data_IF_917437147323
#
_entry.id   IF_917437147323
#
_cell.length_a   1.000
_cell.length_b   1.000
_cell.length_c   1.000
_cell.angle_alpha   90.00
_cell.angle_beta   90.00
_cell.angle_gamma   90.00
#
_symmetry.space_group_name_H-M   'P 1'
#
loop_
_entity.id
_entity.type
_entity.pdbx_description
1 polymer ?
#
# COMPACT_ATOMS: atom_id res chain seq x y z
N UNK A 1 -37.34 10.53 -6.16
CA UNK A 1 -36.64 10.59 -7.05
C UNK A 1 -35.37 10.63 -5.88
N UNK A 2 -34.93 11.70 -5.66
CA UNK A 2 -33.96 12.05 -4.42
C UNK A 2 -33.94 11.83 -3.28
N UNK A 3 -33.55 11.33 -2.48
CA UNK A 3 -33.80 10.81 -1.09
C UNK A 3 -33.53 12.21 -0.57
N UNK A 4 -34.12 12.40 0.92
CA UNK A 4 -34.19 13.04 2.08
C UNK A 4 -32.79 13.67 2.25
N UNK A 5 -31.42 13.33 2.46
CA UNK A 5 -30.58 14.21 2.71
C UNK A 5 -30.15 14.51 1.72
N UNK A 6 -30.36 14.31 0.22
CA UNK A 6 -30.13 14.91 -1.08
C UNK A 6 -30.59 15.93 -1.15
N UNK A 7 -31.89 16.55 -1.01
CA UNK A 7 -32.95 17.11 -1.50
C UNK A 7 -32.36 18.84 -1.36
N UNK A 8 -31.66 19.15 0.02
CA UNK A 8 -31.33 20.57 0.02
C UNK A 8 -29.89 20.51 -0.91
N UNK A 9 -28.89 19.62 -0.88
CA UNK A 9 -27.92 19.84 -1.57
C UNK A 9 -28.20 19.73 -3.19
N UNK A 10 -29.24 19.07 -3.80
CA UNK A 10 -29.37 19.44 -5.48
C UNK A 10 -30.55 20.42 -5.49
N UNK A 11 -31.14 20.74 -4.40
CA UNK A 11 -32.01 22.44 -4.29
C UNK A 11 -30.58 23.57 -4.88
N UNK A 12 -29.46 23.68 -3.61
CA UNK A 12 -28.78 24.41 -3.80
C UNK A 12 -27.93 24.17 -5.15
N UNK A 13 -27.75 23.29 -6.03
CA UNK A 13 -27.10 22.82 -7.49
C UNK A 13 -28.19 23.67 -8.10
N UNK A 14 -29.45 23.29 -8.24
CA UNK A 14 -30.16 24.56 -9.18
C UNK A 14 -29.93 25.70 -9.30
N UNK A 15 -30.43 26.51 -8.08
CA UNK A 15 -30.33 27.89 -7.37
C UNK A 15 -28.85 28.08 -7.91
N UNK A 16 -27.78 28.13 -8.00
CA UNK A 16 -26.50 28.07 -8.63
C UNK A 16 -26.67 28.11 -10.00
N UNK A 17 -27.39 27.16 -10.74
CA UNK A 17 -27.46 27.37 -12.04
C UNK A 17 -28.30 28.13 -12.82
N UNK A 18 -29.27 28.93 -11.55
CA UNK A 18 -30.34 29.86 -11.66
C UNK A 18 -29.67 30.93 -11.94
N UNK A 19 -28.55 31.32 -10.92
CA UNK A 19 -28.03 32.38 -10.47
C UNK A 19 -26.46 32.56 -11.77
N UNK A 20 -26.31 31.81 -12.90
CA UNK A 20 -25.54 31.59 -14.27
C UNK A 20 -24.19 30.92 -13.50
N UNK A 21 -24.35 30.33 -12.45
CA UNK A 21 -22.88 29.44 -11.89
C UNK A 21 -23.36 28.02 -12.21
N UNK A 22 -22.08 27.82 -13.06
CA UNK A 22 -22.21 26.34 -13.60
C UNK A 22 -21.51 25.42 -12.42
N UNK A 23 -22.35 23.95 -12.40
CA UNK A 23 -22.33 23.23 -11.39
C UNK A 23 -22.16 21.58 -12.11
N UNK A 24 -20.48 21.41 -11.90
CA UNK A 24 -19.95 20.31 -12.36
C UNK A 24 -19.63 19.55 -11.53
N UNK A 25 -19.83 17.75 -12.08
CA UNK A 25 -19.47 16.65 -11.22
C UNK A 25 -20.38 16.84 -9.88
N UNK A 26 -21.18 16.90 -9.94
CA UNK A 26 -22.11 16.64 -8.56
C UNK A 26 -22.71 15.45 -8.46
N UNK A 27 -21.99 14.51 -7.55
CA UNK A 27 -22.53 13.19 -7.16
C UNK A 27 -23.45 12.95 -6.22
N UNK A 28 -25.14 12.24 -6.34
CA UNK A 28 -25.94 12.36 -5.69
C UNK A 28 -26.54 10.41 -5.98
N UNK A 29 -27.42 10.20 -5.35
CA UNK A 29 -28.16 9.07 -4.97
C UNK A 29 -29.72 9.51 -6.13
N UNK A 30 -29.97 8.57 -6.81
CA UNK A 30 -31.58 8.87 -7.24
C UNK A 30 -32.03 7.08 -6.89
N UNK A 31 -33.52 7.59 -6.38
CA UNK A 31 -34.26 6.10 -6.37
C UNK A 31 -35.51 6.20 -7.67
N UNK A 32 -35.15 5.18 -7.90
CA UNK A 32 -36.52 5.01 -9.55
C UNK A 32 -37.50 4.02 -9.14
N UNK A 33 -38.25 4.60 -9.61
CA UNK A 33 -39.72 4.03 -9.60
C UNK A 33 -40.10 2.66 -8.83
N UNK A 34 -39.16 1.46 -9.62
CA UNK A 34 -38.77 0.61 -9.08
C UNK A 34 -38.37 0.74 -7.75
N UNK A 35 -37.85 1.33 -6.81
CA UNK A 35 -37.02 1.72 -5.54
C UNK A 35 -35.68 1.40 -5.67
N UNK A 36 -35.34 1.15 -6.88
CA UNK A 36 -33.35 0.95 -7.05
C UNK A 36 -32.74 1.88 -7.02
N UNK A 37 -31.80 2.63 -6.33
CA UNK A 37 -30.68 2.79 -5.81
C UNK A 37 -29.94 3.02 -6.89
N UNK A 38 -29.46 4.38 -7.58
CA UNK A 38 -28.74 4.65 -9.02
C UNK A 38 -27.93 6.17 -8.23
N UNK A 39 -26.35 5.90 -8.80
CA UNK A 39 -25.83 7.16 -8.23
C UNK A 39 -25.57 8.00 -9.65
N UNK A 40 -25.83 9.09 -9.64
CA UNK A 40 -25.71 9.63 -10.48
C UNK A 40 -24.59 11.28 -10.42
N UNK A 41 -23.95 11.12 -11.73
CA UNK A 41 -23.20 12.05 -11.75
C UNK A 41 -24.06 13.88 -12.59
N UNK A 42 -24.11 14.64 -11.73
CA UNK A 42 -25.23 16.04 -12.59
C UNK A 42 -24.39 17.23 -12.83
N UNK A 43 -23.99 17.39 -14.10
CA UNK A 43 -23.91 18.53 -14.31
C UNK A 43 -24.87 19.60 -14.48
N UNK A 44 -25.31 20.77 -14.01
CA UNK A 44 -26.40 21.39 -14.23
C UNK A 44 -25.85 22.92 -14.67
N UNK A 45 -26.76 23.61 -15.93
CA UNK A 45 -26.30 24.70 -16.32
C UNK A 45 -27.87 25.38 -16.82
N UNK A 46 -27.62 26.79 -16.78
CA UNK A 46 -28.57 27.65 -17.21
C UNK A 46 -29.02 27.30 -18.84
N UNK A 47 -30.37 27.34 -18.88
CA UNK A 47 -31.19 27.51 -19.88
C UNK A 47 -31.94 28.89 -20.34
N UNK A 48 -31.42 29.55 -21.19
CA UNK A 48 -31.89 30.92 -21.54
C UNK A 48 -32.82 31.00 -22.81
N UNK A 49 -33.81 32.21 -23.08
CA UNK A 49 -34.75 32.15 -24.03
C UNK A 49 -34.04 33.07 -25.33
N UNK A 50 -34.92 33.07 -26.06
CA UNK A 50 -34.34 33.50 -27.47
C UNK A 50 -34.05 35.35 -26.96
N UNK A 51 -34.85 35.81 -26.06
CA UNK A 51 -33.83 37.04 -25.47
C UNK A 51 -32.93 36.77 -24.84
N UNK A 52 -32.72 35.86 -24.05
CA UNK A 52 -30.89 35.75 -23.67
C UNK A 52 -31.58 35.46 -21.65
N UNK A 53 -32.59 35.81 -21.57
CA UNK A 53 -33.08 35.99 -20.52
C UNK A 53 -32.97 34.05 -19.95
N UNK A 54 -32.85 34.16 -18.59
CA UNK A 54 -32.77 32.56 -17.87
C UNK A 54 -33.90 32.04 -17.78
N UNK A 55 -34.79 31.38 -18.24
CA UNK A 55 -35.62 30.51 -18.68
C UNK A 55 -35.52 29.09 -18.08
N UNK A 56 -34.37 28.50 -17.16
CA UNK A 56 -34.43 27.43 -16.40
C UNK A 56 -33.66 26.75 -16.24
N UNK A 57 -33.27 25.89 -15.87
CA UNK A 57 -31.65 24.66 -15.98
C UNK A 57 -32.13 23.93 -16.44
N UNK A 58 -30.86 22.96 -17.45
CA UNK A 58 -30.90 22.05 -17.69
C UNK A 58 -29.44 21.42 -17.02
N UNK A 59 -30.12 19.88 -16.46
CA UNK A 59 -29.04 19.24 -16.00
C UNK A 59 -29.36 17.74 -16.90
N UNK A 60 -27.83 17.65 -17.04
CA UNK A 60 -27.31 16.53 -17.77
C UNK A 60 -27.31 15.29 -16.47
N UNK A 61 -27.48 13.95 -16.38
CA UNK A 61 -26.91 12.88 -15.35
C UNK A 61 -26.68 11.86 -16.27
N UNK A 62 -25.83 11.44 -15.20
CA UNK A 62 -24.84 10.15 -15.72
C UNK A 62 -24.88 8.77 -15.05
N UNK A 63 -25.64 8.05 -14.99
CA UNK A 63 -25.37 6.42 -14.19
C UNK A 63 -23.84 6.23 -13.84
N UNK A 64 -23.61 6.40 -12.64
CA UNK A 64 -22.23 5.98 -12.74
C UNK A 64 -22.36 5.09 -11.58
N UNK A 65 -23.32 4.56 -11.35
CA UNK A 65 -23.42 2.90 -10.50
C UNK A 65 -22.62 2.06 -10.69
N UNK A 66 -22.01 1.34 -11.84
CA UNK A 66 -21.27 0.91 -12.01
C UNK A 66 -19.93 0.93 -11.56
N UNK A 67 -20.13 2.18 -11.72
CA UNK A 67 -18.44 2.64 -11.77
C UNK A 67 -18.31 2.67 -9.78
N UNK A 68 -18.56 3.06 -9.33
CA UNK A 68 -19.31 3.08 -7.60
C UNK A 68 -19.28 1.99 -7.20
N UNK A 69 -19.96 1.09 -8.01
CA UNK A 69 -19.81 -0.19 -7.13
C UNK A 69 -18.78 -1.27 -7.31
N UNK A 70 -18.23 -1.09 -8.72
CA UNK A 70 -16.85 -1.39 -8.96
C UNK A 70 -15.40 -1.31 -7.89
N UNK A 71 -15.54 0.29 -7.84
CA UNK A 71 -14.79 1.03 -7.20
C UNK A 71 -14.63 0.87 -5.57
N UNK A 72 -15.89 0.47 -5.02
CA UNK A 72 -16.38 -0.52 -3.67
C UNK A 72 -15.69 -1.84 -3.38
N UNK A 73 -16.01 -2.24 -4.56
CA UNK A 73 -15.56 -3.74 -4.50
C UNK A 73 -13.83 -3.83 -3.83
N UNK A 74 -13.33 -3.37 -5.28
CA UNK A 74 -11.77 -3.07 -5.20
C UNK A 74 -11.41 -2.67 -3.60
N UNK A 75 -11.63 -1.65 -3.31
CA UNK A 75 -11.92 -1.18 -1.99
C UNK A 75 -12.00 -2.26 -0.58
N UNK A 76 -12.96 -3.34 -0.63
CA UNK A 76 -13.56 -4.56 -0.14
C UNK A 76 -12.64 -5.41 -0.43
N UNK A 77 -11.83 -5.42 -1.34
CA UNK A 77 -10.73 -6.89 -1.45
C UNK A 77 -9.67 -6.48 -1.00
N UNK A 78 -9.20 -5.17 -1.15
CA UNK A 78 -7.91 -4.96 -0.78
C UNK A 78 -8.19 -5.12 1.18
N UNK A 79 -9.14 -4.47 1.58
CA UNK A 79 -9.29 -4.18 2.69
C UNK A 79 -8.92 -6.02 4.00
N UNK A 80 -9.86 -6.62 2.97
CA UNK A 80 -10.03 -8.34 3.19
C UNK A 80 -8.75 -8.72 3.09
N UNK A 81 -7.77 -8.92 2.40
CA UNK A 81 -6.41 -8.90 2.13
C UNK A 81 -5.57 -9.29 3.42
N UNK A 82 -5.13 -10.54 3.48
CA UNK A 82 -4.43 -10.68 4.98
C UNK A 82 -3.28 -10.16 5.04
N UNK A 83 -2.72 -9.51 3.92
CA UNK A 83 -1.39 -8.63 3.79
C UNK A 83 -1.25 -7.37 3.51
N UNK A 84 -0.45 -6.52 4.61
CA UNK A 84 -0.64 -5.22 4.26
C UNK A 84 -0.15 -4.93 3.07
N UNK A 85 -1.51 -4.06 2.71
CA UNK A 85 -1.30 -3.26 0.77
C UNK A 85 -1.33 -2.07 1.22
N UNK A 86 -0.52 -0.94 0.89
CA UNK A 86 -0.36 0.15 0.74
C UNK A 86 -0.26 0.60 -0.93
N UNK A 87 -0.55 2.21 -1.25
CA UNK A 87 -0.22 2.96 -2.71
C UNK A 87 0.07 4.23 -2.11
N UNK A 88 1.22 4.46 -3.56
CA UNK A 88 1.15 6.53 -3.11
C UNK A 88 1.86 6.61 -4.34
N UNK A 89 1.38 7.95 -4.47
CA UNK A 89 1.17 8.77 -6.01
C UNK A 89 2.79 8.80 -6.44
N UNK A 90 2.81 9.28 -7.39
CA UNK A 90 4.02 9.59 -7.95
C UNK A 90 5.20 10.90 -6.92
N UNK A 91 4.32 11.75 -6.47
CA UNK A 91 5.25 12.53 -5.41
C UNK A 91 5.32 11.56 -4.11
N UNK A 92 5.24 10.28 -3.86
CA UNK A 92 4.89 9.37 -2.73
C UNK A 92 4.11 9.76 -1.50
N UNK A 93 3.13 10.25 -1.87
CA UNK A 93 2.12 10.23 -1.15
C UNK A 93 1.11 9.37 -0.46
N UNK A 94 0.74 8.75 0.60
CA UNK A 94 0.18 7.70 0.49
C UNK A 94 -1.42 8.13 -0.15
N UNK A 95 -1.93 7.10 -0.87
CA UNK A 95 -3.46 6.84 -1.15
C UNK A 95 -4.16 5.62 -1.11
N UNK A 96 -3.37 4.83 -0.88
CA UNK A 96 -4.08 3.44 -0.59
C UNK A 96 -3.64 3.18 1.37
N UNK A 97 -4.31 2.32 2.15
CA UNK A 97 -4.10 2.03 3.73
C UNK A 97 -4.70 1.12 4.06
N UNK A 98 -4.78 -0.34 3.48
CA UNK A 98 -5.36 -1.54 3.98
C UNK A 98 -5.85 -1.68 5.51
N UNK A 99 -6.57 -2.55 5.73
CA UNK A 99 -6.50 -2.68 7.41
C UNK A 99 -5.70 -3.35 7.82
N UNK A 100 -5.29 -4.40 6.89
CA UNK A 100 -3.79 -5.01 7.69
C UNK A 100 -2.93 -3.62 7.60
N UNK A 101 -2.77 -3.25 6.79
CA UNK A 101 -1.55 -2.24 7.32
C UNK A 101 -1.74 -1.86 8.48
N UNK A 102 -2.93 -1.16 8.74
CA UNK A 102 -3.43 -0.44 10.05
C UNK A 102 -3.14 -1.33 11.42
N UNK A 103 -3.18 -2.44 11.23
CA UNK A 103 -2.76 -3.89 11.96
C UNK A 103 -1.60 -4.21 12.35
N UNK A 104 -0.96 -3.78 11.12
CA UNK A 104 0.77 -3.89 11.40
C UNK A 104 0.80 -2.85 12.31
N UNK A 105 1.21 -1.61 11.78
CA UNK A 105 1.95 0.03 11.55
C UNK A 105 1.08 0.34 12.90
N UNK A 106 0.13 0.24 13.72
CA UNK A 106 -0.87 0.73 14.33
C UNK A 106 -1.29 2.38 13.46
N UNK A 107 -0.98 2.06 12.69
CA UNK A 107 -1.19 3.96 11.81
C UNK A 107 -2.73 3.60 11.31
N UNK A 108 -3.79 4.78 11.88
CA UNK A 108 -5.11 4.27 10.92
C UNK A 108 -4.40 5.31 9.64
N UNK A 109 -5.81 4.94 8.74
CA UNK A 109 -5.50 5.57 7.34
C UNK A 109 -5.92 7.13 7.25
N UNK A 110 -6.51 7.68 8.46
CA UNK A 110 -7.00 9.07 8.67
C UNK A 110 -5.05 9.93 9.34
N UNK A 111 -4.22 8.92 9.79
CA UNK A 111 -3.22 9.87 9.96
C UNK A 111 -2.36 9.60 9.01
N UNK A 112 -2.21 8.58 7.80
CA UNK A 112 -1.12 8.36 6.83
C UNK A 112 -1.64 8.56 5.22
N UNK A 113 -2.75 8.81 5.05
CA UNK A 113 -3.24 9.31 4.03
C UNK A 113 -2.97 10.72 3.43
N UNK A 114 -2.60 10.91 2.57
CA UNK A 114 -1.54 12.39 1.68
C UNK A 114 -0.58 12.49 2.56
N UNK A 115 0.40 12.09 3.40
CA UNK A 115 1.42 12.10 3.85
C UNK A 115 2.37 11.50 3.14
N UNK A 116 3.69 12.08 3.35
CA UNK A 116 4.79 11.48 2.65
C UNK A 116 5.36 10.07 3.10
N UNK A 117 5.37 8.76 2.16
CA UNK A 117 5.42 7.41 3.21
C UNK A 117 6.94 7.20 3.83
N UNK A 118 7.73 7.70 2.75
CA UNK A 118 9.24 7.64 3.22
C UNK A 118 9.56 8.34 4.48
N UNK A 119 9.27 9.64 4.12
CA UNK A 119 9.73 10.94 5.26
C UNK A 119 9.01 10.58 6.74
N UNK A 120 7.63 10.38 6.34
CA UNK A 120 7.20 10.23 7.73
C UNK A 120 7.01 9.14 8.54
N UNK A 121 7.34 8.04 8.08
CA UNK A 121 6.64 6.78 8.49
C UNK A 121 8.23 5.83 8.55
N UNK A 122 9.08 6.09 7.64
CA UNK A 122 10.30 5.09 7.70
C UNK A 122 11.70 6.05 8.24
N UNK A 123 11.82 4.47 8.86
CA UNK A 123 13.02 5.53 9.71
C UNK A 123 14.34 5.74 8.80
N UNK A 124 15.25 6.91 9.44
CA UNK A 124 16.34 7.88 8.77
C UNK A 124 17.13 6.41 8.25
N UNK A 125 17.76 5.59 8.73
CA UNK A 125 18.48 4.50 8.23
C UNK A 125 18.24 3.93 6.98
N UNK A 126 17.03 3.61 6.65
CA UNK A 126 16.16 3.03 5.93
C UNK A 126 15.52 4.04 4.86
N UNK A 127 15.69 5.67 5.05
CA UNK A 127 14.93 6.08 3.50
C UNK A 127 15.34 6.11 2.68
N UNK A 128 16.97 6.06 2.44
CA UNK A 128 17.33 6.30 0.90
C UNK A 128 17.27 5.20 0.52
N UNK A 129 17.38 3.70 1.02
CA UNK A 129 17.22 2.07 0.59
C UNK A 129 15.56 2.28 -0.11
N UNK A 130 14.79 2.51 0.54
CA UNK A 130 13.39 2.60 0.43
C UNK A 130 13.03 3.62 -0.76
N UNK A 131 13.43 4.73 -0.79
CA UNK A 131 12.83 5.62 -1.79
C UNK A 131 13.64 5.02 -3.18
N UNK A 132 14.80 4.29 -3.21
CA UNK A 132 15.39 3.88 -4.20
C UNK A 132 14.62 2.90 -4.79
N UNK A 133 14.02 1.43 -4.08
CA UNK A 133 12.57 0.89 -4.16
C UNK A 133 11.68 1.45 -5.23
N UNK A 134 11.00 2.38 -4.43
CA UNK A 134 10.11 3.18 -5.63
C UNK A 134 10.29 4.10 -6.18
N UNK A 135 11.36 4.82 -6.61
CA UNK A 135 12.02 5.39 -7.46
C UNK A 135 12.45 3.90 -8.65
N UNK A 136 12.48 2.71 -8.42
CA UNK A 136 12.91 1.62 -9.64
C UNK A 136 10.79 1.37 -9.66
N UNK A 137 10.53 1.41 -8.85
CA UNK A 137 9.21 0.65 -9.44
C UNK A 137 8.44 1.88 -10.02
N UNK A 138 8.38 3.26 -9.94
CA UNK A 138 7.95 4.50 -10.68
C UNK A 138 8.64 3.78 -12.23
N UNK A 139 9.57 3.65 -12.13
CA UNK A 139 10.49 3.82 -13.80
C UNK A 139 9.55 2.47 -14.67
N UNK A 140 8.78 1.46 -13.48
CA UNK A 140 8.55 -0.05 -14.10
C UNK A 140 8.80 -1.19 -14.03
N UNK A 141 10.05 -0.72 -12.80
CA UNK A 141 10.91 -2.16 -12.71
C UNK A 141 10.28 -2.57 -11.27
N UNK A 142 9.54 -3.89 -11.25
CA UNK A 142 9.10 -4.57 -10.29
C UNK A 142 10.27 -4.86 -9.15
N UNK A 143 10.19 -4.32 -7.89
CA UNK A 143 11.05 -4.74 -6.78
C UNK A 143 10.15 -6.20 -5.70
N UNK A 144 11.16 -7.23 -5.82
CA UNK A 144 10.98 -8.00 -5.31
C UNK A 144 11.95 -8.59 -3.57
N UNK A 145 11.01 -8.77 -2.94
CA UNK A 145 12.05 -9.90 -1.55
C UNK A 145 12.86 -8.37 -1.02
N UNK A 146 12.14 -6.97 -0.80
CA UNK A 146 13.22 -5.91 0.09
C UNK A 146 12.98 -6.08 1.43
N UNK A 147 13.60 -6.72 2.11
CA UNK A 147 13.48 -6.75 3.30
C UNK A 147 13.77 -5.17 4.46
N UNK A 148 13.05 -4.32 5.14
CA UNK A 148 13.39 -3.22 5.55
C UNK A 148 13.00 -3.70 7.56
N UNK A 149 13.38 -2.98 8.43
CA UNK A 149 12.73 -2.58 9.67
C UNK A 149 11.43 -1.60 9.56
N UNK A 150 10.63 -1.55 9.55
CA UNK A 150 9.44 -0.70 10.33
C UNK A 150 9.07 -0.20 11.48
N UNK A 151 8.99 0.92 11.79
CA UNK A 151 8.83 1.42 13.49
C UNK A 151 7.31 1.84 13.75
N UNK A 152 6.67 0.69 13.97
CA UNK A 152 4.82 0.88 14.67
C UNK A 152 4.97 1.99 15.05
N UNK A 153 3.68 2.15 15.02
CA UNK A 153 2.96 3.54 16.44
C UNK A 153 3.22 3.28 17.93
N UNK A 154 3.06 2.81 18.41
CA UNK A 154 3.55 2.55 19.80
C UNK A 154 5.24 2.04 19.89
N UNK A 155 5.98 2.14 18.56
CA UNK A 155 7.54 2.10 19.01
C UNK A 155 8.07 0.86 18.60
N UNK A 156 7.54 -0.14 18.16
CA UNK A 156 7.46 -2.11 18.16
C UNK A 156 8.29 -1.29 16.70
N UNK A 157 9.43 -2.37 16.99
CA UNK A 157 9.78 -2.76 15.28
C UNK A 157 9.48 -3.78 14.94
N UNK A 158 9.21 -4.04 13.49
CA UNK A 158 8.79 -5.25 12.72
C UNK A 158 9.69 -5.16 11.43
N UNK A 159 10.20 -6.98 10.95
CA UNK A 159 10.74 -6.85 10.35
C UNK A 159 9.91 -6.93 8.60
N UNK A 160 9.63 -6.40 7.81
CA UNK A 160 8.76 -6.39 6.42
C UNK A 160 9.57 -6.55 5.73
N UNK A 161 8.94 -7.74 4.77
CA UNK A 161 8.89 -7.93 3.01
C UNK A 161 8.29 -7.33 2.03
N UNK A 162 8.65 -6.90 1.71
CA UNK A 162 7.98 -5.61 0.84
C UNK A 162 8.18 -6.25 -0.72
N UNK A 163 7.64 -6.12 -1.73
CA UNK A 163 7.46 -6.69 -3.11
C UNK A 163 6.25 -4.98 -3.18
N UNK A 164 6.83 -4.47 -4.67
CA UNK A 164 6.56 -2.83 -4.69
C UNK A 164 6.25 -3.06 -6.43
N UNK A 165 5.00 -2.67 -7.09
CA UNK A 165 4.55 -2.47 -8.69
C UNK A 165 4.33 -1.42 -9.09
N UNK A 166 4.34 -0.92 -10.17
CA UNK A 166 3.79 -0.04 -10.68
C UNK A 166 2.23 0.40 -10.49
N UNK A 167 1.81 1.18 -10.51
CA UNK A 167 0.46 1.61 -10.83
C UNK A 167 0.23 2.82 -12.11
N UNK A 168 -0.58 1.89 -13.05
CA UNK A 168 -0.56 2.38 -13.99
C UNK A 168 -2.00 2.88 -14.42
N UNK A 169 -2.45 4.34 -15.46
CA UNK A 169 -3.78 4.12 -15.44
C UNK A 169 -4.23 3.96 -16.49
N UNK A 170 -5.50 3.51 -17.53
CA UNK A 170 -6.28 3.35 -18.33
C UNK A 170 -5.31 3.50 -19.62
N UNK A 171 -4.11 4.94 -19.59
CA UNK A 171 -3.93 5.06 -20.56
C UNK A 171 -2.38 4.48 -20.62
N UNK A 172 -2.06 4.15 -19.88
CA UNK A 172 -0.53 3.26 -19.49
C UNK A 172 0.56 3.86 -18.80
N UNK A 173 -0.33 5.34 -18.41
CA UNK A 173 1.18 6.17 -17.43
C UNK A 173 1.05 5.90 -16.39
N UNK A 174 2.42 6.41 -15.67
CA UNK A 174 2.51 5.71 -14.15
C UNK A 174 1.71 6.61 -12.97
N UNK A 175 0.92 6.35 -12.55
CA UNK A 175 0.08 7.30 -11.28
C UNK A 175 0.67 6.75 -10.10
N UNK A 176 1.64 6.02 -9.77
CA UNK A 176 2.18 5.64 -8.67
C UNK A 176 2.52 4.64 -8.69
N UNK A 177 3.09 3.56 -7.04
CA UNK A 177 2.85 2.56 -6.71
C UNK A 177 2.30 1.57 -5.30
N UNK A 178 1.91 0.12 -5.59
CA UNK A 178 0.95 -0.12 -4.97
C UNK A 178 2.32 -1.52 -4.40
N UNK A 179 2.63 -0.88 -2.73
CA UNK A 179 3.23 -2.22 -2.27
C UNK A 179 2.05 -3.14 -1.22
N UNK A 180 2.92 -4.15 -1.32
CA UNK A 180 2.14 -5.37 -0.67
C UNK A 180 3.94 -6.22 0.65
N UNK A 181 3.44 -5.51 1.59
CA UNK A 181 4.20 -6.58 2.91
C UNK A 181 4.21 -7.67 3.51
N UNK A 182 4.99 -8.29 3.67
CA UNK A 182 5.11 -9.13 4.97
C UNK A 182 5.67 -9.08 6.19
N UNK A 183 4.42 -9.29 6.88
CA UNK A 183 5.35 -9.64 8.68
C UNK A 183 6.31 -10.80 8.65
N UNK A 184 7.97 -10.77 8.41
CA UNK A 184 8.99 -11.25 8.53
C UNK A 184 9.38 -11.32 9.71
N UNK A 185 8.94 -11.03 11.14
CA UNK A 185 9.25 -10.93 12.71
C UNK A 185 9.65 -12.04 13.54
N UNK A 186 8.43 -13.06 12.81
CA UNK A 186 8.81 -14.17 13.52
C UNK A 186 10.05 -15.06 12.67
N UNK A 187 10.10 -15.10 11.81
CA UNK A 187 11.19 -15.80 11.38
C UNK A 187 12.26 -15.58 11.07
N UNK A 188 12.58 -14.08 11.56
CA UNK A 188 13.63 -13.42 11.73
C UNK A 188 14.57 -13.46 13.29
N UNK A 189 13.11 -13.88 13.79
CA UNK A 189 13.86 -13.64 15.47
C UNK A 189 13.43 -15.61 15.52
N UNK A 190 13.14 -16.30 15.12
CA UNK A 190 13.34 -17.64 15.24
C UNK A 190 14.87 -18.46 14.50
N UNK A 191 15.11 -17.91 13.15
CA UNK A 191 16.74 -17.93 12.67
C UNK A 191 17.34 -17.29 13.47
N UNK A 192 17.86 -15.97 14.08
CA UNK A 192 18.87 -15.66 15.11
C UNK A 192 18.43 -16.69 16.61
N UNK A 193 17.01 -17.05 16.95
CA UNK A 193 16.95 -18.20 17.80
C UNK A 193 17.59 -19.24 18.13
N UNK A 194 17.28 -19.97 16.64
CA UNK A 194 18.21 -21.15 16.06
C UNK A 194 19.68 -20.83 15.84
N UNK A 195 20.50 -19.72 15.71
CA UNK A 195 22.18 -19.31 15.43
C UNK A 195 22.18 -19.12 16.84
N UNK A 196 21.52 -18.62 18.08
CA UNK A 196 22.18 -18.38 19.17
C UNK A 196 22.25 -19.93 20.52
N UNK A 197 21.26 -21.05 19.93
CA UNK A 197 21.29 -22.32 20.68
C UNK A 197 22.45 -23.20 19.93
N UNK A 198 22.79 -22.65 18.42
CA UNK A 198 23.92 -23.50 17.84
C UNK A 198 24.81 -22.68 18.83
N UNK A 199 25.47 -21.53 18.74
CA UNK A 199 26.34 -21.17 19.57
C UNK A 199 27.03 -20.91 20.93
N UNK A 200 25.58 -21.20 21.38
CA UNK A 200 25.43 -21.53 23.05
C UNK A 200 25.68 -22.85 23.24
N UNK A 201 25.82 -24.25 22.37
CA UNK A 201 25.98 -25.42 22.57
C UNK A 201 27.32 -25.74 23.04
N UNK A 202 27.94 -26.34 24.11
CA UNK A 202 28.83 -26.87 24.55
C UNK A 202 29.38 -28.37 23.86
N UNK A 203 28.74 -27.90 22.86
CA UNK A 203 29.70 -29.69 21.71
C UNK A 203 30.12 -28.53 20.14
N UNK A 204 31.16 -29.06 19.56
CA UNK A 204 31.16 -28.52 18.14
C UNK A 204 30.30 -28.71 17.08
N UNK A 205 29.56 -27.66 16.91
CA UNK A 205 28.81 -28.27 16.13
C UNK A 205 28.83 -27.54 14.27
N UNK A 206 29.04 -28.26 13.14
CA UNK A 206 29.09 -27.73 11.67
C UNK A 206 28.22 -28.24 11.10
N UNK A 207 27.65 -27.44 9.80
CA UNK A 207 27.01 -28.18 9.01
C UNK A 207 27.60 -27.91 7.30
N UNK A 208 27.16 -28.43 6.65
CA UNK A 208 27.88 -28.75 4.95
C UNK A 208 26.45 -28.59 4.44
N UNK A 209 26.41 -27.78 3.35
CA UNK A 209 25.14 -27.90 1.90
C UNK A 209 25.68 -28.96 1.25
N UNK A 210 25.25 -29.48 0.26
CA UNK A 210 24.92 -30.64 -0.65
C UNK A 210 26.21 -30.52 -1.61
N UNK A 211 27.26 -29.58 -1.50
CA UNK A 211 27.83 -29.43 -2.34
C UNK A 211 29.71 -29.31 -1.52
N UNK A 212 29.11 -29.74 -0.33
CA UNK A 212 30.36 -30.14 1.08
C UNK A 212 30.30 -29.09 1.37
N UNK A 213 30.21 -27.57 0.96
CA UNK A 213 30.47 -26.03 1.84
C UNK A 213 29.86 -25.81 3.17
N UNK A 214 31.35 -25.36 4.01
CA UNK A 214 30.62 -25.28 5.54
C UNK A 214 29.63 -24.23 5.48
N UNK A 215 28.29 -24.37 6.16
CA UNK A 215 27.37 -23.33 6.17
C UNK A 215 27.09 -23.07 7.75
N UNK A 216 27.53 -23.64 8.61
CA UNK A 216 27.15 -23.83 10.01
C UNK A 216 28.68 -23.71 10.95
N UNK A 217 29.40 -23.09 11.59
CA UNK A 217 30.09 -23.25 12.50
C UNK A 217 30.20 -22.33 13.59
N UNK A 218 30.03 -23.04 15.00
CA UNK A 218 29.23 -22.52 15.82
C UNK A 218 30.89 -22.34 17.12
N UNK A 219 30.10 -21.12 17.82
CA UNK A 219 31.91 -21.01 18.93
C UNK A 219 32.65 -22.25 19.57
N UNK A 220 31.77 -23.45 19.86
CA UNK A 220 32.52 -24.81 20.23
C UNK A 220 33.63 -25.18 19.15
N UNK A 221 33.08 -25.07 17.49
CA UNK A 221 33.94 -25.64 16.77
C UNK A 221 35.35 -24.36 16.69
N UNK A 222 35.13 -23.46 16.77
CA UNK A 222 36.27 -22.25 17.14
C UNK A 222 36.79 -23.00 17.78
N UNK A 223 36.51 -23.24 19.45
CA UNK A 223 37.49 -23.25 20.25
C UNK A 223 38.17 -24.19 20.09
N UNK A 224 37.74 -25.77 19.67
CA UNK A 224 38.06 -26.63 19.57
C UNK A 224 39.21 -26.48 17.86
N UNK A 225 39.17 -25.93 16.92
CA UNK A 225 39.82 -26.06 15.93
C UNK A 225 40.79 -25.01 15.86
N UNK A 226 40.69 -24.05 16.58
CA UNK A 226 40.89 -22.33 16.25
C UNK A 226 40.94 -22.02 14.95
N UNK A 227 39.91 -22.22 14.07
CA UNK A 227 39.70 -21.83 13.03
C UNK A 227 38.69 -20.97 13.14
N UNK A 228 38.34 -19.94 13.07
CA UNK A 228 37.23 -18.56 12.77
C UNK A 228 36.42 -19.12 12.10
N UNK A 229 34.83 -18.64 12.09
CA UNK A 229 33.63 -18.80 11.24
C UNK A 229 34.31 -18.44 9.66
N UNK A 230 34.79 -16.87 9.71
CA UNK A 230 35.39 -16.36 8.34
C UNK A 230 36.01 -17.12 7.72
N UNK A 231 37.20 -17.95 8.19
CA UNK A 231 37.96 -18.36 7.85
C UNK A 231 37.29 -19.98 6.58
N UNK A 232 36.30 -20.82 7.46
CA UNK A 232 35.64 -21.47 7.03
C UNK A 232 34.29 -21.60 6.48
N UNK A 233 33.73 -20.38 6.25
CA UNK A 233 32.23 -20.52 5.75
C UNK A 233 32.62 -20.34 4.21
N UNK A 234 31.56 -20.96 3.80
CA UNK A 234 31.49 -21.27 2.17
C UNK A 234 32.25 -21.94 1.36
N UNK A 235 33.83 -22.30 2.43
CA UNK A 235 34.50 -23.45 1.83
C UNK A 235 34.06 -24.36 2.07
N UNK A 236 34.86 -25.79 1.50
CA UNK A 236 34.77 -26.77 0.94
C UNK A 236 35.69 -27.31 2.35
N UNK A 237 34.48 -28.37 3.33
CA UNK A 237 34.86 -28.98 4.55
C UNK A 237 36.40 -30.31 4.55
N UNK A 238 36.41 -30.90 3.22
CA UNK A 238 36.94 -31.98 3.06
C UNK A 238 38.13 -31.96 1.99
N UNK A 239 38.02 -30.57 1.39
CA UNK A 239 38.99 -30.14 0.64
C UNK A 239 39.68 -29.24 1.08
N UNK A 240 39.95 -28.22 1.92
CA UNK A 240 40.38 -27.23 2.08
C UNK A 240 41.23 -27.14 3.51
N UNK A 241 40.43 -28.30 4.59
CA UNK A 241 41.09 -28.70 5.86
C UNK A 241 40.49 -29.70 6.28
#
# INVERSE_FOLDING_TARGET
FITEDYKERVQNVFTKALNNEETANFEFPLVTKAGVRVEVLLNATTRRDEQNRISGVVGIGQDITARMNQEQEYARLIDAANAPIFGIDVEGRVNVWNQCAIRLTGFDAGDVMGQHLVDDFITEDYKERVQDVFTKALNGEETANFEFPLVTKPGTRVEVLLNATTRRDEKNRVIGVVGIGQDITARINQEQEYARLIDAANAPIFGIDVEGSVNVWNQCAIRLTGFDAGDVMGKHLVNEF
#
